data_IF_987669730936
#
_entry.id   IF_987669730936
#
_cell.length_a   1.000
_cell.length_b   1.000
_cell.length_c   1.000
_cell.angle_alpha   90.00
_cell.angle_beta   90.00
_cell.angle_gamma   90.00
#
_symmetry.space_group_name_H-M   'P 1'
#
loop_
_entity.id
_entity.type
_entity.pdbx_description
1 polymer ?
#
# COMPACT_ATOMS: atom_id res chain seq x y z
N UNK A 1 -15.51 -9.69 1.14
CA UNK A 1 -14.58 -8.49 2.15
C UNK A 1 -14.08 -9.37 3.14
N UNK A 2 -12.98 -8.80 3.73
CA UNK A 2 -12.13 -9.52 4.83
C UNK A 2 -11.65 -8.58 6.16
N UNK A 3 -12.26 -8.40 6.80
CA UNK A 3 -12.03 -7.15 7.80
C UNK A 3 -10.64 -7.58 9.02
N UNK A 4 -9.99 -6.94 9.10
CA UNK A 4 -8.64 -7.31 10.28
C UNK A 4 -8.65 -6.01 11.20
N UNK A 5 -8.72 -6.90 12.63
CA UNK A 5 -8.10 -5.64 13.56
C UNK A 5 -6.96 -5.69 14.17
N UNK A 6 -6.60 -4.72 14.46
CA UNK A 6 -5.54 -5.25 15.00
C UNK A 6 -5.23 -3.62 16.61
N UNK A 7 -5.00 -4.05 17.45
CA UNK A 7 -4.77 -3.78 18.62
C UNK A 7 -3.15 -2.80 18.72
N UNK A 8 -3.44 -1.31 19.32
CA UNK A 8 -2.13 -0.89 19.12
C UNK A 8 -2.29 0.18 20.67
N UNK A 9 -0.96 -0.08 20.98
CA UNK A 9 -0.89 1.31 22.37
C UNK A 9 -1.34 2.44 22.40
N UNK A 10 -2.08 2.79 22.66
CA UNK A 10 -2.41 4.09 23.00
C UNK A 10 -2.09 5.04 22.51
N UNK A 11 -0.58 5.47 22.94
CA UNK A 11 0.43 6.41 22.94
C UNK A 11 0.77 6.55 21.83
N UNK A 12 0.37 5.24 20.66
CA UNK A 12 0.38 5.27 19.34
C UNK A 12 0.09 6.53 18.30
N UNK A 13 -0.84 7.06 18.49
CA UNK A 13 -1.79 8.15 18.08
C UNK A 13 -1.41 9.31 18.16
N UNK A 14 -1.24 9.86 19.73
CA UNK A 14 -0.18 10.98 19.89
C UNK A 14 1.25 10.76 19.08
N UNK A 15 2.09 9.73 19.11
CA UNK A 15 3.31 9.75 18.72
C UNK A 15 3.39 9.78 17.28
N UNK A 16 2.18 9.38 16.39
CA UNK A 16 2.17 9.49 14.98
C UNK A 16 1.33 11.20 15.00
N UNK A 17 0.37 11.57 15.34
CA UNK A 17 -0.22 12.64 15.27
C UNK A 17 -1.25 12.10 14.30
N UNK A 18 -1.83 11.06 14.56
CA UNK A 18 -3.10 10.89 13.90
C UNK A 18 -4.08 10.08 14.65
N UNK A 19 -5.60 10.59 13.95
CA UNK A 19 -6.67 9.93 14.44
C UNK A 19 -6.37 8.39 14.74
N UNK A 20 -7.70 7.49 14.70
CA UNK A 20 -7.65 6.18 14.57
C UNK A 20 -8.01 5.70 13.38
N UNK A 21 -8.68 6.54 12.36
CA UNK A 21 -9.12 6.77 11.17
C UNK A 21 -7.75 7.15 10.00
N UNK A 22 -7.43 8.21 10.41
CA UNK A 22 -5.94 8.19 9.84
C UNK A 22 -5.08 7.46 9.98
N UNK A 23 -4.79 6.45 11.35
CA UNK A 23 -4.26 5.51 10.75
C UNK A 23 -4.10 4.39 10.45
N UNK A 24 -5.32 4.15 10.47
CA UNK A 24 -5.95 2.61 9.27
C UNK A 24 -5.53 3.01 7.77
N UNK A 25 -5.99 4.14 7.82
CA UNK A 25 -5.39 4.63 6.29
C UNK A 25 -4.28 4.53 6.21
N UNK A 26 -2.96 5.36 6.97
CA UNK A 26 -1.86 4.96 6.39
C UNK A 26 -1.31 3.30 6.20
N UNK A 27 -1.78 3.01 7.87
CA UNK A 27 -1.48 1.67 7.98
C UNK A 27 -1.77 0.98 6.76
N UNK A 28 -2.87 0.82 6.02
CA UNK A 28 -3.44 0.10 4.47
C UNK A 28 -2.46 0.70 3.19
N UNK A 29 -2.44 1.97 3.02
CA UNK A 29 -1.08 2.62 1.86
C UNK A 29 -0.07 1.97 2.78
N UNK A 30 0.91 1.91 3.97
CA UNK A 30 2.09 1.98 4.12
C UNK A 30 2.25 0.57 3.99
N UNK A 31 1.38 -0.45 4.55
CA UNK A 31 1.71 -2.07 4.28
C UNK A 31 1.60 -2.29 2.49
N UNK A 32 0.59 -1.97 1.63
CA UNK A 32 0.61 -2.26 0.41
C UNK A 32 1.91 -1.41 -0.17
N UNK A 33 2.47 -0.28 0.06
CA UNK A 33 3.59 0.13 -0.27
C UNK A 33 4.91 -0.96 -0.21
N UNK A 34 4.60 -1.21 1.41
CA UNK A 34 6.02 -2.42 1.61
C UNK A 34 5.82 -3.84 0.59
N UNK A 35 4.61 -4.11 0.70
CA UNK A 35 4.59 -5.57 -0.04
C UNK A 35 4.81 -5.30 -1.22
N UNK A 36 4.54 -4.33 -2.21
CA UNK A 36 4.31 -4.33 -3.29
C UNK A 36 6.24 -4.03 -3.63
N UNK A 37 7.02 -3.29 -2.85
CA UNK A 37 8.63 -3.22 -2.73
C UNK A 37 9.14 -4.52 -2.68
N UNK A 38 8.46 -5.16 -2.17
CA UNK A 38 8.38 -7.05 -1.57
C UNK A 38 8.49 -7.91 -2.45
N UNK A 39 8.09 -7.25 -3.71
CA UNK A 39 7.21 -8.38 -4.74
C UNK A 39 6.30 -9.36 -4.64
N UNK A 40 5.68 -9.09 -3.49
CA UNK A 40 4.96 -9.73 -2.28
C UNK A 40 3.44 -9.61 -3.86
N UNK A 41 2.96 -8.61 -3.58
CA UNK A 41 1.39 -7.62 -4.38
C UNK A 41 2.01 -7.16 -5.85
N UNK A 42 0.96 -7.31 -6.44
CA UNK A 42 1.38 -6.88 -7.79
C UNK A 42 0.74 -5.26 -7.82
N UNK A 43 1.01 -4.08 -8.52
CA UNK A 43 0.45 -3.10 -8.47
C UNK A 43 -1.20 -2.79 -8.54
N UNK A 44 -1.79 -3.59 -9.05
CA UNK A 44 -2.98 -3.21 -9.14
C UNK A 44 -3.60 -3.68 -7.75
N UNK A 45 -3.61 -4.96 -7.65
CA UNK A 45 -3.72 -5.71 -5.98
C UNK A 45 -3.20 -4.99 -4.83
N UNK A 46 -2.04 -4.25 -4.90
CA UNK A 46 -1.77 -3.35 -3.84
C UNK A 46 -2.55 -1.92 -4.06
N UNK A 47 -2.42 -1.21 -4.93
CA UNK A 47 -3.52 -0.46 -4.96
C UNK A 47 -5.13 -0.80 -4.28
N UNK A 48 -5.21 -2.33 -4.35
CA UNK A 48 -6.99 -2.13 -4.04
C UNK A 48 -6.46 -2.37 -2.18
N UNK A 49 -5.36 -2.54 -1.97
CA UNK A 49 -5.36 -2.77 -0.49
C UNK A 49 -4.80 -1.61 0.10
N UNK A 50 -4.30 -0.29 -0.43
CA UNK A 50 -4.38 0.68 0.11
C UNK A 50 -5.74 1.41 -0.04
N UNK A 51 -6.94 0.63 -0.61
CA UNK A 51 -7.82 1.88 -1.46
C UNK A 51 -7.56 2.98 -2.08
N UNK A 52 -6.72 2.76 -2.84
CA UNK A 52 -6.29 4.14 -3.82
C UNK A 52 -6.75 3.07 -5.19
N UNK A 53 -6.73 4.20 -6.11
CA UNK A 53 -6.70 4.18 -7.56
C UNK A 53 -5.31 4.61 -7.74
N UNK A 54 -5.12 3.24 -8.67
CA UNK A 54 -3.36 2.75 -9.57
C UNK A 54 -2.77 4.69 -9.89
N UNK A 55 -2.91 5.44 -9.81
CA UNK A 55 -2.74 6.93 -10.49
C UNK A 55 -2.45 7.33 -8.94
N UNK A 56 -3.31 7.07 -7.93
CA UNK A 56 -3.16 7.48 -6.65
C UNK A 56 -2.22 6.88 -6.17
N UNK A 57 -1.79 5.42 -6.52
CA UNK A 57 -0.93 4.43 -5.36
C UNK A 57 0.89 4.66 -6.01
N UNK A 58 0.59 4.92 -7.64
CA UNK A 58 2.06 5.52 -8.24
C UNK A 58 2.56 6.69 -7.44
N UNK A 59 1.55 7.88 -6.78
CA UNK A 59 2.32 9.01 -5.75
C UNK A 59 2.38 8.88 -5.44
N UNK A 60 1.90 7.57 -4.42
CA UNK A 60 2.53 7.22 -2.82
C UNK A 60 3.88 6.70 -3.47
N UNK A 61 4.21 5.45 -4.17
CA UNK A 61 5.49 4.77 -4.30
C UNK A 61 6.31 6.30 -4.39
N UNK A 62 5.90 6.77 -5.24
CA UNK A 62 7.32 7.98 -5.52
C UNK A 62 7.13 9.19 -4.74
N UNK A 63 6.41 9.38 -3.96
CA UNK A 63 6.34 10.00 -2.53
C UNK A 63 6.89 9.20 -1.11
N UNK A 64 7.19 8.32 -1.55
CA UNK A 64 7.86 7.27 -0.73
C UNK A 64 9.19 6.60 -1.01
N UNK A 65 9.61 6.91 -1.99
CA UNK A 65 11.18 7.23 -2.83
C UNK A 65 11.18 5.40 -3.05
N UNK A 66 9.79 4.69 -2.91
CA UNK A 66 9.65 2.83 -3.49
C UNK A 66 9.62 3.22 -5.41
N UNK A 67 10.29 2.62 -5.73
CA UNK A 67 10.69 2.57 -7.22
C UNK A 67 8.86 1.37 -7.78
N UNK A 68 8.30 2.25 -8.89
CA UNK A 68 7.04 1.97 -9.16
C UNK A 68 7.66 0.50 -10.00
N UNK A 69 8.79 0.24 -10.41
CA UNK A 69 9.05 -0.89 -11.34
C UNK A 69 10.08 -1.67 -10.58
N UNK A 70 9.96 -2.08 -9.88
CA UNK A 70 10.98 -3.16 -8.88
C UNK A 70 10.48 -4.76 -9.18
N UNK A 71 9.20 -5.12 -10.55
CA UNK A 71 8.47 -6.05 -10.33
C UNK A 71 9.47 -6.51 -12.02
N UNK A 72 9.19 -8.32 -12.08
CA UNK A 72 10.36 -8.54 -13.01
C UNK A 72 9.46 -8.25 -14.09
N UNK A 73 10.07 -8.34 -15.48
CA UNK A 73 9.24 -8.30 -16.72
C UNK A 73 8.19 -9.06 -16.98
N UNK A 74 8.24 -10.32 -16.22
CA UNK A 74 7.22 -11.09 -16.29
C UNK A 74 5.93 -10.43 -15.94
N UNK A 75 6.22 -10.16 -14.55
CA UNK A 75 5.42 -9.37 -13.85
C UNK A 75 4.74 -8.29 -14.02
N UNK A 76 5.23 -7.65 -14.35
CA UNK A 76 4.86 -5.96 -15.41
C UNK A 76 4.05 -6.51 -16.74
N UNK A 77 4.54 -7.37 -17.39
CA UNK A 77 3.48 -7.61 -18.82
C UNK A 77 2.05 -8.29 -18.10
N UNK A 78 2.24 -9.28 -17.01
CA UNK A 78 0.99 -9.77 -16.41
C UNK A 78 -0.11 -9.02 -16.26
N UNK A 79 0.50 -7.79 -15.15
CA UNK A 79 -0.41 -6.25 -14.87
C UNK A 79 -0.77 -6.26 -15.79
N UNK A 80 -0.35 -5.51 -17.05
CA UNK A 80 -0.66 -4.90 -18.39
C UNK A 80 -1.72 -5.66 -18.83
N UNK A 81 -1.72 -6.77 -18.63
CA UNK A 81 -3.01 -7.71 -18.88
C UNK A 81 -4.42 -8.04 -18.10
N UNK A 82 -3.71 -7.75 -16.87
CA UNK A 82 -4.69 -8.15 -15.81
C UNK A 82 -5.64 -6.75 -15.72
N UNK A 83 -5.66 -5.84 -16.18
CA UNK A 83 -6.18 -4.72 -15.49
C UNK A 83 -6.98 -4.01 -17.21
#
# INVERSE_FOLDING_TARGET
>A
MATVTIDLPDDVYSALRKSPSELARELRIASACHWYGQGQLSQGKAAEVAGLSRSEFLDELFRRRIPAVQASADEIIEEAFRD
#
